data_IF_478065439356
#
_entry.id   IF_478065439356
#
_cell.length_a   1.000
_cell.length_b   1.000
_cell.length_c   1.000
_cell.angle_alpha   90.00
_cell.angle_beta   90.00
_cell.angle_gamma   90.00
#
_symmetry.space_group_name_H-M   'P 1'
#
loop_
_entity.id
_entity.type
_entity.pdbx_description
1 polymer ?
#
# COMPACT_ATOMS: atom_id res chain seq x y z
N UNK A 1 -13.96 1.22 -25.13
CA UNK A 1 -13.02 1.80 -24.30
C UNK A 1 -12.94 2.19 -23.36
N UNK A 2 -11.86 1.83 -22.15
CA UNK A 2 -11.78 1.76 -21.40
C UNK A 2 -11.45 3.25 -20.26
N UNK A 3 -12.34 3.85 -20.41
CA UNK A 3 -12.52 4.93 -19.84
C UNK A 3 -11.10 5.94 -19.46
N UNK A 4 -10.45 4.81 -18.17
CA UNK A 4 -9.44 5.12 -17.40
C UNK A 4 -8.39 4.34 -17.75
N UNK A 5 -6.98 4.56 -17.87
CA UNK A 5 -5.83 3.97 -18.39
C UNK A 5 -5.28 3.62 -17.42
N UNK A 6 -5.29 3.66 -16.00
CA UNK A 6 -4.64 3.26 -14.85
C UNK A 6 -5.61 3.58 -13.61
N UNK A 7 -5.38 2.85 -12.54
CA UNK A 7 -5.84 2.84 -11.16
C UNK A 7 -5.58 2.27 -9.71
N UNK A 8 -6.02 2.23 -8.83
CA UNK A 8 -5.74 1.70 -7.20
C UNK A 8 -6.97 1.38 -7.41
N UNK A 9 -7.00 -0.25 -7.04
CA UNK A 9 -7.85 -1.16 -6.23
C UNK A 9 -7.60 -0.97 -4.75
N UNK A 10 -8.76 -1.17 -3.39
CA UNK A 10 -8.17 -0.92 -2.00
C UNK A 10 -9.16 -1.65 -1.54
N UNK A 11 -8.78 -2.93 -0.93
CA UNK A 11 -8.84 -3.73 -0.14
C UNK A 11 -9.25 -3.77 1.21
N UNK A 12 -10.23 -2.98 2.28
CA UNK A 12 -10.11 -2.66 3.38
C UNK A 12 -10.58 -3.95 4.49
N UNK A 13 -9.76 -4.06 5.40
CA UNK A 13 -9.86 -5.14 6.41
C UNK A 13 -9.12 -4.50 7.80
N UNK A 14 -9.52 -5.53 8.86
CA UNK A 14 -9.35 -4.94 10.15
C UNK A 14 -8.32 -6.50 11.06
N UNK A 15 -6.99 -5.67 11.86
CA UNK A 15 -6.41 -6.46 12.55
C UNK A 15 -6.31 -6.32 14.04
N UNK A 16 -5.77 -7.39 14.53
CA UNK A 16 -5.66 -7.44 15.90
C UNK A 16 -4.38 -7.97 16.48
N UNK A 17 -3.34 -8.22 15.20
CA UNK A 17 -2.54 -8.09 16.12
C UNK A 17 -1.80 -7.21 16.99
N UNK A 18 -0.76 -8.15 17.92
CA UNK A 18 -0.31 -6.91 19.03
C UNK A 18 0.66 -5.73 18.93
N UNK A 19 1.33 -5.39 17.97
CA UNK A 19 1.98 -4.42 17.12
C UNK A 19 1.20 -3.41 17.18
N UNK A 20 -0.40 -3.37 16.66
CA UNK A 20 -1.02 -2.17 16.40
C UNK A 20 -0.34 -1.67 14.98
N UNK A 21 0.19 -2.60 14.08
CA UNK A 21 0.47 -1.25 13.07
C UNK A 21 -0.61 -1.75 11.98
N UNK A 22 -0.48 -0.50 11.18
CA UNK A 22 -1.22 -1.08 9.71
C UNK A 22 -0.75 -2.23 8.81
N UNK A 23 -1.16 -2.60 8.01
CA UNK A 23 -0.67 -3.58 7.55
C UNK A 23 -1.16 -3.16 5.50
N UNK A 24 0.08 -3.22 4.55
CA UNK A 24 0.16 -3.35 3.81
C UNK A 24 0.45 -4.04 2.74
N UNK A 25 -1.10 -4.84 2.47
CA UNK A 25 -0.55 -6.31 1.75
C UNK A 25 -0.80 -5.87 0.09
N UNK A 26 0.46 -6.99 -0.83
CA UNK A 26 1.03 -6.56 -1.72
C UNK A 26 1.15 -7.74 -2.57
N UNK A 27 0.74 -8.75 -1.79
CA UNK A 27 0.60 -10.21 -2.24
C UNK A 27 2.28 -10.94 -2.50
N UNK A 28 3.24 -10.10 -1.83
CA UNK A 28 4.28 -10.67 -1.23
C UNK A 28 4.73 -11.46 -0.13
N UNK A 29 5.24 -12.33 0.32
CA UNK A 29 5.20 -12.87 1.44
C UNK A 29 6.52 -11.85 2.48
N UNK A 30 6.52 -12.09 4.01
CA UNK A 30 7.21 -11.15 5.00
C UNK A 30 8.55 -11.76 4.63
N UNK A 31 8.89 -12.52 4.47
CA UNK A 31 10.18 -13.01 4.03
C UNK A 31 10.79 -12.28 2.71
N UNK A 32 10.20 -12.22 1.89
CA UNK A 32 10.36 -11.90 0.53
C UNK A 32 10.64 -10.14 0.78
N UNK A 33 9.30 -9.43 1.67
CA UNK A 33 9.84 -8.25 1.94
C UNK A 33 10.88 -7.88 2.88
N UNK A 34 11.55 -9.15 3.20
CA UNK A 34 12.73 -8.72 4.52
C UNK A 34 14.33 -8.87 3.04
N UNK A 35 13.96 -9.20 2.06
CA UNK A 35 14.68 -9.27 1.47
C UNK A 35 15.71 -7.50 1.42
N UNK A 36 17.01 -7.49 0.50
CA UNK A 36 17.41 -6.31 0.17
C UNK A 36 16.81 -5.96 -1.17
N UNK A 37 17.02 -4.64 -1.44
CA UNK A 37 16.58 -3.79 -2.88
C UNK A 37 17.13 -4.92 -4.21
N UNK A 38 17.90 -5.15 -4.76
CA UNK A 38 18.23 -5.78 -5.21
C UNK A 38 17.65 -7.38 -5.49
N UNK A 39 17.04 -7.85 -4.73
CA UNK A 39 16.58 -9.09 -4.42
C UNK A 39 15.46 -9.55 -5.07
N UNK A 40 14.51 -7.97 -4.13
CA UNK A 40 13.54 -7.16 -3.75
C UNK A 40 12.92 -7.14 -5.21
N UNK A 41 13.56 -6.74 -6.05
CA UNK A 41 13.21 -6.54 -7.65
C UNK A 41 12.93 -7.46 -8.00
N UNK A 42 13.06 -8.28 -8.57
CA UNK A 42 13.30 -9.42 -9.16
C UNK A 42 11.99 -10.30 -8.75
N UNK A 43 11.10 -9.89 -7.23
CA UNK A 43 9.70 -10.29 -7.56
C UNK A 43 8.49 -9.30 -8.11
N UNK A 44 9.01 -8.44 -8.18
CA UNK A 44 8.07 -7.05 -8.46
C UNK A 44 6.84 -7.76 -9.55
N UNK A 45 7.17 -8.90 -10.49
CA UNK A 45 5.86 -9.22 -10.96
C UNK A 45 5.14 -10.08 -10.63
N UNK A 46 5.43 -10.55 -9.63
CA UNK A 46 4.40 -11.78 -8.40
C UNK A 46 3.90 -10.11 -7.17
N UNK A 47 4.11 -9.12 -7.30
CA UNK A 47 3.08 -8.45 -6.70
C UNK A 47 1.97 -7.85 -7.41
N UNK A 48 0.41 -7.26 -6.51
CA UNK A 48 -0.21 -6.74 -6.97
C UNK A 48 0.07 -4.81 -6.92
N UNK A 49 1.22 -4.84 -7.01
CA UNK A 49 1.45 -3.40 -7.29
C UNK A 49 2.64 -3.16 -8.75
N UNK A 50 2.46 -4.57 -9.55
CA UNK A 50 3.46 -5.01 -10.27
C UNK A 50 3.88 -3.71 -11.49
N UNK A 51 2.69 -3.16 -11.90
CA UNK A 51 2.82 -2.14 -12.81
C UNK A 51 2.73 -0.80 -12.87
N UNK A 52 2.90 -0.48 -11.36
CA UNK A 52 2.87 0.52 -10.96
C UNK A 52 3.99 1.45 -11.24
N UNK A 53 5.23 0.89 -11.38
CA UNK A 53 6.43 1.62 -11.71
C UNK A 53 6.41 1.79 -13.10
N UNK A 54 5.61 0.78 -14.11
CA UNK A 54 5.40 1.18 -15.43
C UNK A 54 5.16 2.71 -16.30
N UNK A 55 4.60 3.49 -15.27
CA UNK A 55 4.08 4.82 -15.25
C UNK A 55 4.40 5.91 -14.36
N UNK A 56 5.36 5.44 -13.52
CA UNK A 56 5.56 5.92 -12.10
C UNK A 56 7.11 6.53 -12.57
N UNK A 57 8.25 7.25 -12.15
CA UNK A 57 9.12 7.48 -11.68
C UNK A 57 9.76 7.06 -10.73
N UNK A 58 9.17 6.35 -9.87
CA UNK A 58 9.48 5.86 -9.12
C UNK A 58 9.83 4.00 -9.04
N UNK A 59 10.64 3.56 -8.39
CA UNK A 59 10.98 2.47 -8.57
C UNK A 59 10.16 1.42 -7.81
N UNK A 60 9.70 0.05 -8.10
CA UNK A 60 9.07 -0.74 -7.71
C UNK A 60 8.86 -1.08 -5.96
N UNK A 61 10.50 -0.84 -5.42
CA UNK A 61 10.99 -1.32 -4.26
C UNK A 61 10.44 0.25 -3.61
N UNK A 62 10.73 1.65 -4.24
CA UNK A 62 10.04 3.05 -3.62
C UNK A 62 8.70 2.55 -3.20
N UNK A 63 8.09 2.06 -4.20
CA UNK A 63 6.57 2.38 -3.90
C UNK A 63 5.90 1.07 -3.01
N UNK A 64 7.15 -0.04 -3.39
CA UNK A 64 6.34 -1.28 -2.10
C UNK A 64 6.46 -0.81 -0.40
N UNK A 65 8.09 -0.14 -0.16
CA UNK A 65 8.80 0.08 0.69
C UNK A 65 9.43 1.28 1.00
N UNK A 66 9.74 2.21 0.55
CA UNK A 66 10.73 3.33 0.31
C UNK A 66 9.87 4.71 0.17
N UNK A 67 10.15 6.11 0.22
CA UNK A 67 9.71 7.49 0.37
C UNK A 67 8.32 6.94 -0.04
N UNK A 68 8.00 6.72 -1.08
CA UNK A 68 6.81 6.82 -2.01
C UNK A 68 6.03 5.80 -1.82
N UNK A 69 6.33 5.11 -0.68
CA UNK A 69 5.18 4.14 -0.64
C UNK A 69 3.97 4.07 0.59
N UNK A 70 2.69 3.96 0.41
CA UNK A 70 1.93 4.23 1.57
C UNK A 70 2.11 4.15 2.57
N UNK A 71 2.51 3.01 3.41
CA UNK A 71 3.25 2.63 4.88
C UNK A 71 4.25 3.79 5.09
N UNK A 72 4.82 4.17 4.62
CA UNK A 72 6.00 5.22 4.55
C UNK A 72 4.90 7.08 4.99
N UNK A 73 4.27 7.04 3.78
CA UNK A 73 3.11 7.86 4.07
C UNK A 73 2.51 8.28 5.32
N UNK A 74 1.78 7.04 5.79
CA UNK A 74 0.93 6.89 7.06
C UNK A 74 1.88 6.67 8.13
N UNK A 75 3.26 6.56 8.02
CA UNK A 75 3.57 6.47 9.24
C UNK A 75 4.39 8.23 9.24
N UNK A 76 4.40 9.07 8.22
CA UNK A 76 4.79 10.03 8.83
C UNK A 76 3.45 11.12 9.24
N UNK A 77 2.45 10.80 9.44
CA UNK A 77 0.72 10.57 9.71
C UNK A 77 0.78 10.53 10.93
N UNK A 78 1.78 9.71 11.84
CA UNK A 78 2.34 9.04 12.88
C UNK A 78 1.25 7.55 13.09
N UNK A 79 1.04 7.19 12.35
CA UNK A 79 0.53 5.55 11.99
C UNK A 79 1.69 4.15 11.66
N UNK A 80 2.37 3.48 12.85
CA UNK A 80 3.42 2.71 11.86
C UNK A 80 2.69 1.86 11.06
N UNK A 81 3.32 1.75 10.00
CA UNK A 81 2.90 0.70 8.89
C UNK A 81 4.04 0.09 8.18
N UNK A 82 3.47 -1.48 8.01
CA UNK A 82 4.33 -1.97 7.24
C UNK A 82 3.88 -2.59 5.76
N UNK A 83 4.48 -3.03 4.94
CA UNK A 83 6.32 -2.31 5.11
C UNK A 83 6.29 -0.81 4.90
N UNK A 84 7.23 -0.43 5.31
CA UNK A 84 7.35 1.64 4.84
C UNK A 84 9.00 1.07 5.61
N UNK A 85 9.48 2.66 4.92
CA UNK A 85 10.89 2.84 5.70
C UNK A 85 11.27 2.52 7.03
N UNK A 86 10.70 2.97 8.04
CA UNK A 86 10.34 2.56 9.07
C UNK A 86 10.31 1.46 9.84
N UNK A 87 9.74 0.52 8.94
CA UNK A 87 9.44 -0.93 9.55
C UNK A 87 9.10 -1.81 8.00
N UNK A 88 10.45 -1.80 7.45
CA UNK A 88 9.93 -2.47 6.10
C UNK A 88 9.88 -3.82 5.92
N UNK A 89 9.20 -4.78 6.50
CA UNK A 89 8.60 -6.03 6.79
C UNK A 89 8.29 -6.04 8.12
N UNK A 90 7.52 -7.32 8.53
CA UNK A 90 7.34 -7.83 10.11
C UNK A 90 8.29 -8.24 11.10
N UNK A 91 8.92 -7.73 11.63
CA UNK A 91 9.81 -8.48 12.76
C UNK A 91 9.10 -9.88 13.58
N UNK A 92 8.08 -9.87 14.04
CA UNK A 92 7.13 -10.82 14.41
C UNK A 92 6.87 -11.67 13.18
N UNK A 93 6.90 -11.89 11.80
CA UNK A 93 6.11 -12.44 10.70
C UNK A 93 4.46 -12.70 10.67
N UNK A 94 4.01 -11.29 11.82
CA UNK A 94 2.38 -11.82 11.17
C UNK A 94 2.32 -10.04 10.62
N UNK A 95 2.11 -10.42 9.56
CA UNK A 95 1.49 -9.78 7.97
C UNK A 95 0.45 -10.12 7.45
N UNK A 96 -0.24 -9.21 7.01
CA UNK A 96 -1.49 -9.63 6.16
C UNK A 96 -1.03 -9.52 4.81
N UNK A 97 -0.49 -10.67 4.02
CA UNK A 97 0.15 -10.09 2.35
C UNK A 97 -1.07 -9.67 1.36
N UNK A 98 -2.31 -10.04 1.49
CA UNK A 98 -3.56 -9.96 0.52
C UNK A 98 -3.72 -11.49 0.19
N UNK A 99 -5.31 -11.58 -0.24
CA UNK A 99 -5.62 -12.17 -0.55
C UNK A 99 -6.82 -12.53 -2.16
N UNK A 100 -7.67 -13.40 -2.31
CA UNK A 100 -8.42 -13.32 -3.36
C UNK A 100 -8.76 -12.10 -4.21
N UNK A 101 -8.95 -11.33 -3.19
CA UNK A 101 -9.41 -9.70 -3.86
C UNK A 101 -8.25 -9.19 -4.40
N UNK A 102 -7.46 -8.92 -4.15
CA UNK A 102 -5.71 -8.60 -4.78
C UNK A 102 -5.55 -9.40 -5.16
N UNK A 103 -5.50 -10.49 -5.57
CA UNK A 103 -5.56 -11.60 -6.53
C UNK A 103 -6.14 -10.99 -7.89
N UNK A 104 -7.33 -11.08 -8.13
CA UNK A 104 -8.34 -10.75 -9.02
C UNK A 104 -8.17 -9.77 -9.99
N UNK A 105 -8.22 -8.06 -8.79
CA UNK A 105 -8.40 -6.61 -9.45
C UNK A 105 -6.82 -5.77 -9.35
N UNK A 106 -5.92 -6.66 -8.51
CA UNK A 106 -4.55 -5.99 -8.57
C UNK A 106 -3.93 -6.30 -10.20
N UNK A 107 -2.61 -5.58 -10.23
CA UNK A 107 -1.58 -5.80 -11.48
C UNK A 107 -0.95 -7.25 -11.86
N UNK A 108 -1.53 -7.95 -11.06
CA UNK A 108 -0.95 -9.85 -11.53
C UNK A 108 -1.14 -10.33 -12.80
N UNK A 109 -1.84 -9.58 -13.56
CA UNK A 109 -2.16 -9.97 -15.14
C UNK A 109 -1.41 -8.90 -16.00
N UNK A 110 -0.91 -8.03 -15.81
CA UNK A 110 -0.20 -7.02 -15.83
C UNK A 110 -0.81 -5.69 -16.60
N UNK A 111 -1.80 -5.98 -16.44
CA UNK A 111 -3.04 -4.92 -16.19
C UNK A 111 -2.49 -3.60 -15.58
N UNK A 112 -3.04 -1.95 -15.70
CA UNK A 112 -2.94 -0.69 -15.27
C UNK A 112 -3.63 -0.55 -13.80
N UNK A 113 -4.17 -1.80 -13.76
CA UNK A 113 -5.07 -1.38 -12.19
C UNK A 113 -4.12 -2.02 -11.09
N UNK A 114 -3.20 -1.37 -9.74
CA UNK A 114 -3.02 -1.78 -9.33
C UNK A 114 -3.62 -2.23 -7.39
N UNK A 115 -3.14 -2.94 -7.20
CA UNK A 115 -3.84 -3.87 -5.79
C UNK A 115 -3.56 -3.46 -4.36
N UNK A 116 -4.07 -3.09 -3.47
CA UNK A 116 -3.79 -3.07 -1.82
C UNK A 116 -4.77 -3.33 -0.71
N UNK A 117 -4.14 -4.48 -0.13
CA UNK A 117 -5.10 -4.97 0.71
C UNK A 117 -4.67 -3.90 2.32
N UNK A 118 -5.49 -3.66 2.75
CA UNK A 118 -5.33 -2.67 3.96
C UNK A 118 -5.72 -3.03 5.21
N UNK A 119 -4.72 -3.54 6.33
CA UNK A 119 -5.33 -3.54 7.32
C UNK A 119 -4.96 -3.01 8.61
N UNK A 120 -6.36 -2.34 8.91
CA UNK A 120 -6.52 -1.77 10.03
C UNK A 120 -6.13 -2.07 11.37
N UNK A 121 -5.38 -1.83 12.28
CA UNK A 121 -5.29 -2.39 13.62
C UNK A 121 -6.58 -1.77 14.85
N UNK A 122 -6.97 -2.86 15.86
CA UNK A 122 -7.89 -1.76 16.22
C UNK A 122 -7.71 -0.98 16.95
N UNK A 123 -6.75 -1.08 18.35
CA UNK A 123 -6.08 0.01 18.90
C UNK A 123 -5.55 1.59 17.84
N UNK A 124 -5.99 2.59 18.26
CA UNK A 124 -5.74 3.84 17.89
C UNK A 124 -6.79 4.18 16.33
N UNK A 125 -6.58 2.52 15.37
CA UNK A 125 -7.77 3.16 13.99
C UNK A 125 -8.78 3.08 14.65
N UNK A 126 -9.61 1.88 15.06
CA UNK A 126 -11.02 1.46 15.07
C UNK A 126 -11.56 1.45 16.42
N UNK A 127 -11.31 1.48 17.29
CA UNK A 127 -11.43 1.43 18.66
C UNK A 127 -12.54 2.61 19.42
N UNK A 128 -12.70 3.44 18.75
CA UNK A 128 -13.31 5.00 18.75
C UNK A 128 -13.47 5.49 17.82
N UNK A 129 -14.65 6.23 17.75
CA UNK A 129 -15.51 7.32 16.64
C UNK A 129 -14.38 8.11 15.86
N UNK A 130 -13.61 9.03 17.51
CA UNK A 130 -12.18 9.86 16.91
C UNK A 130 -11.31 9.59 16.43
N UNK A 131 -10.71 8.12 16.75
CA UNK A 131 -9.66 7.12 15.72
C UNK A 131 -10.30 6.57 14.88
N UNK A 132 -11.21 6.21 14.27
CA UNK A 132 -11.86 6.21 13.15
C UNK A 132 -11.66 7.47 11.67
N UNK A 133 -11.87 8.45 12.24
CA UNK A 133 -12.24 9.75 11.75
C UNK A 133 -10.61 10.23 11.40
N UNK A 134 -9.79 10.66 12.54
CA UNK A 134 -8.26 10.16 12.52
C UNK A 134 -7.83 9.91 11.49
N UNK A 135 -8.06 8.46 11.98
CA UNK A 135 -6.97 7.70 10.85
C UNK A 135 -7.76 7.52 9.36
N UNK A 136 -9.19 7.51 8.97
CA UNK A 136 -10.08 7.80 8.16
C UNK A 136 -9.13 9.23 6.97
N UNK A 137 -8.79 10.72 7.71
CA UNK A 137 -8.16 11.17 7.37
C UNK A 137 -6.98 11.47 7.12
N UNK A 138 -6.15 10.34 7.72
CA UNK A 138 -5.01 10.00 7.56
C UNK A 138 -4.23 9.58 5.62
N UNK A 139 -5.45 8.50 5.98
CA UNK A 139 -5.14 7.81 5.23
C UNK A 139 -5.51 8.29 4.07
N UNK A 140 -7.18 8.93 3.39
CA UNK A 140 -6.89 10.20 2.84
C UNK A 140 -6.04 10.58 2.07
N UNK A 141 -5.16 11.66 3.13
CA UNK A 141 -4.21 12.32 2.93
C UNK A 141 -2.95 11.65 2.06
N UNK A 142 -2.77 10.19 2.85
CA UNK A 142 -1.92 9.66 1.96
C UNK A 142 -1.91 8.70 1.11
N UNK A 143 -3.35 8.48 0.23
CA UNK A 143 -3.84 8.22 -0.62
C UNK A 143 -3.38 9.25 -1.74
N UNK A 144 -4.18 10.30 -1.43
CA UNK A 144 -3.86 11.58 -2.61
C UNK A 144 -2.30 11.95 -2.66
N UNK A 145 -1.40 11.92 -2.16
CA UNK A 145 -0.19 11.92 -2.16
C UNK A 145 0.52 10.88 -3.07
N UNK A 146 0.25 9.83 -2.41
CA UNK A 146 0.35 8.27 -3.29
C UNK A 146 0.20 8.31 -4.91
N UNK A 147 -0.87 8.52 -5.19
CA UNK A 147 -1.69 9.10 -6.47
C UNK A 147 -0.34 10.45 -6.82
N UNK A 148 -0.23 11.38 -6.10
CA UNK A 148 0.69 12.70 -7.22
C UNK A 148 1.72 11.73 -7.42
N UNK A 149 2.57 11.08 -6.56
CA UNK A 149 3.60 10.40 -6.84
C UNK A 149 3.88 9.34 -7.75
N UNK A 150 2.94 8.11 -7.32
CA UNK A 150 3.02 6.91 -8.07
C UNK A 150 2.19 7.34 -9.40
N UNK A 151 1.17 7.61 -9.43
CA UNK A 151 -0.09 7.92 -10.64
C UNK A 151 0.36 9.01 -11.38
N UNK A 152 1.07 10.01 -11.32
CA UNK A 152 1.44 11.63 -11.14
C UNK A 152 -0.11 12.34 -11.60
N UNK A 153 -0.78 11.96 -10.53
CA UNK A 153 -2.53 12.64 -10.90
C UNK A 153 -2.86 13.19 -9.76
N UNK A 154 -3.00 14.61 -9.67
CA UNK A 154 -3.75 15.18 -8.99
C UNK A 154 -5.12 14.83 -8.58
N UNK A 155 -5.90 13.87 -8.05
CA UNK A 155 -7.24 13.60 -7.65
C UNK A 155 -8.25 14.76 -7.40
N UNK A 156 -7.25 15.69 -6.71
CA UNK A 156 -8.14 17.03 -6.15
C UNK A 156 -8.21 17.78 -7.50
N UNK A 157 -7.63 18.06 -8.16
CA UNK A 157 -8.11 18.98 -9.58
C UNK A 157 -9.23 18.37 -10.36
N UNK A 158 -10.14 18.77 -10.21
CA UNK A 158 -11.38 18.53 -11.15
C UNK A 158 -11.06 18.62 -12.22
N UNK A 159 -11.14 17.48 -13.17
CA UNK A 159 -11.13 17.91 -14.56
C UNK A 159 -12.64 18.24 -14.79
N UNK A 160 -13.01 19.02 -15.20
CA UNK A 160 -14.34 19.79 -15.84
C UNK A 160 -14.31 19.30 -17.44
#
# INVERSE_FOLDING_TARGET
MQEFGKGLYIDVHGQSHPNAFIEFGYLLDNHILALNNTKLEKYKKLSSINTLSDFSEESFVNQLKGESSLGTLMCMKGYDSIPSIKFPYAIDDNYYEGTHNTINYGSLDGKSINGIQIEFPYIGCRDSKENREKCAKAMVDSILKFFEINFQMNLKEKKI
#
